data_IF_262505015679
#
_entry.id   IF_262505015679
#
_cell.length_a   1.000
_cell.length_b   1.000
_cell.length_c   1.000
_cell.angle_alpha   90.00
_cell.angle_beta   90.00
_cell.angle_gamma   90.00
#
_symmetry.space_group_name_H-M   'P 1'
#
loop_
_entity.id
_entity.type
_entity.pdbx_description
1 polymer ?
#
# COMPACT_ATOMS: atom_id res chain seq x y z
N UNK A 1 3.59 13.70 -16.86
CA UNK A 1 4.21 12.24 -16.04
C UNK A 1 3.26 11.05 -16.94
N UNK A 2 4.32 10.25 -17.15
CA UNK A 2 4.16 8.85 -18.51
C UNK A 2 2.88 8.04 -17.24
N UNK A 3 2.58 7.08 -17.95
CA UNK A 3 1.64 5.73 -17.11
C UNK A 3 2.93 4.78 -16.58
N UNK A 4 4.11 4.53 -17.29
CA UNK A 4 4.54 3.91 -16.64
C UNK A 4 5.52 4.59 -15.44
N UNK A 5 5.79 5.92 -15.32
CA UNK A 5 5.97 6.49 -14.01
C UNK A 5 5.24 6.26 -12.90
N UNK A 6 3.72 6.92 -13.37
CA UNK A 6 2.94 6.36 -12.01
C UNK A 6 2.54 5.07 -11.37
N UNK A 7 2.69 4.06 -12.35
CA UNK A 7 3.38 2.73 -12.00
C UNK A 7 4.35 2.57 -11.00
N UNK A 8 5.80 3.28 -11.69
CA UNK A 8 6.42 2.74 -10.88
C UNK A 8 6.45 3.73 -8.88
N UNK A 9 6.16 5.01 -9.43
CA UNK A 9 5.74 5.32 -7.83
C UNK A 9 4.81 4.84 -6.87
N UNK A 10 4.04 4.42 -7.45
CA UNK A 10 2.79 2.91 -7.04
C UNK A 10 3.84 1.76 -6.11
N UNK A 11 4.57 1.04 -7.19
CA UNK A 11 5.28 -0.06 -6.88
C UNK A 11 6.17 0.36 -5.68
N UNK A 12 6.99 1.99 -5.44
CA UNK A 12 7.62 2.05 -4.58
C UNK A 12 6.83 2.50 -3.46
N UNK A 13 5.78 2.44 -3.15
CA UNK A 13 4.99 2.73 -2.41
C UNK A 13 4.87 1.15 -1.22
N UNK A 14 4.68 -0.12 -2.26
CA UNK A 14 4.59 -1.10 -2.16
C UNK A 14 6.19 -1.46 -1.49
N UNK A 15 6.84 -1.17 -2.26
CA UNK A 15 8.18 -1.61 -1.46
C UNK A 15 8.68 -1.27 -0.77
N UNK A 16 8.43 -0.19 -0.25
CA UNK A 16 8.98 0.98 0.99
C UNK A 16 8.03 0.48 2.24
N UNK A 17 7.02 0.11 2.17
CA UNK A 17 5.91 0.38 2.98
C UNK A 17 6.25 -1.67 3.19
N UNK A 18 5.79 -2.24 2.19
CA UNK A 18 6.17 -3.52 2.38
C UNK A 18 7.33 -4.27 2.72
N UNK A 19 8.37 -3.77 2.18
CA UNK A 19 9.84 -3.91 3.03
C UNK A 19 9.70 -3.80 4.76
N UNK A 20 9.47 -2.71 4.79
CA UNK A 20 9.41 -2.09 6.20
C UNK A 20 8.75 -3.08 7.07
N UNK A 21 7.67 -3.84 6.53
CA UNK A 21 6.63 -4.96 7.64
C UNK A 21 7.38 -5.85 7.03
N UNK A 22 8.60 -6.87 6.09
CA UNK A 22 8.78 -7.55 6.01
C UNK A 22 9.98 -7.52 6.85
N UNK A 23 11.17 -6.76 6.55
CA UNK A 23 12.66 -6.78 6.94
C UNK A 23 12.72 -6.29 8.35
N UNK A 24 11.57 -5.33 9.24
CA UNK A 24 11.47 -4.90 10.89
C UNK A 24 10.07 -5.13 10.90
N UNK A 25 9.77 -5.97 11.36
CA UNK A 25 8.66 -6.37 11.52
C UNK A 25 7.95 -6.05 13.02
N UNK A 26 9.04 -6.06 13.65
CA UNK A 26 8.99 -5.54 15.15
C UNK A 26 9.12 -3.73 15.80
N UNK A 27 9.57 -3.41 14.30
CA UNK A 27 9.27 -1.99 14.69
C UNK A 27 7.75 -1.20 13.84
N UNK A 28 7.52 -2.28 13.11
CA UNK A 28 6.04 -2.02 12.60
C UNK A 28 5.01 -2.11 13.69
N UNK A 29 5.16 -3.12 14.73
CA UNK A 29 4.32 -3.72 15.58
C UNK A 29 4.26 -2.32 16.91
N UNK A 30 5.94 -1.98 17.35
CA UNK A 30 6.19 -1.02 18.30
C UNK A 30 5.34 0.50 17.53
N UNK A 31 5.71 0.79 16.13
CA UNK A 31 5.30 1.91 16.05
C UNK A 31 3.87 2.32 15.48
N UNK A 32 3.57 1.68 14.51
CA UNK A 32 2.07 1.47 13.70
C UNK A 32 1.09 1.40 14.89
N UNK A 33 1.10 0.15 15.90
CA UNK A 33 0.11 -0.39 16.91
C UNK A 33 -0.05 0.42 18.31
N UNK A 34 -1.41 0.25 18.55
CA UNK A 34 -0.76 0.85 19.93
C UNK A 34 -1.31 0.11 20.99
N UNK A 35 -0.96 0.73 22.35
CA UNK A 35 -0.62 0.08 23.52
C UNK A 35 -1.48 -1.14 24.03
N UNK A 36 -2.73 -1.02 23.75
CA UNK A 36 -3.73 -2.03 24.10
C UNK A 36 -3.80 -3.50 23.29
N UNK A 37 -3.60 -3.14 21.53
CA UNK A 37 -3.58 -4.07 20.48
C UNK A 37 -2.30 -4.35 20.33
N UNK A 38 -1.01 -4.05 21.14
CA UNK A 38 0.32 -4.34 21.01
C UNK A 38 1.11 -5.89 21.27
N UNK A 39 0.53 -6.99 20.11
CA UNK A 39 1.19 -8.26 20.33
C UNK A 39 2.54 -8.50 19.70
N UNK A 40 3.56 -8.46 20.79
CA UNK A 40 5.08 -8.62 20.79
C UNK A 40 5.19 -9.91 20.38
N UNK A 41 4.50 -11.23 20.00
CA UNK A 41 4.82 -12.62 20.07
C UNK A 41 5.67 -12.37 18.48
N UNK A 42 6.22 -13.79 18.78
CA UNK A 42 6.56 -14.54 17.66
C UNK A 42 5.69 -14.46 16.24
N UNK A 43 4.45 -15.13 16.99
CA UNK A 43 3.52 -15.21 15.38
C UNK A 43 2.88 -13.90 15.26
N UNK A 44 2.71 -13.10 16.01
CA UNK A 44 2.70 -11.66 15.06
C UNK A 44 4.11 -11.12 14.25
N UNK A 45 5.08 -10.98 15.02
CA UNK A 45 6.08 -10.35 13.93
C UNK A 45 5.78 -11.33 12.53
N UNK A 46 5.92 -12.89 12.72
CA UNK A 46 5.61 -13.53 11.71
C UNK A 46 4.63 -12.88 10.46
N UNK A 47 3.51 -12.67 11.06
CA UNK A 47 2.11 -12.23 10.41
C UNK A 47 2.65 -10.95 9.88
N UNK A 48 3.08 -10.46 10.45
CA UNK A 48 3.19 -8.90 9.97
C UNK A 48 4.24 -9.10 8.68
N UNK A 49 5.75 -10.34 8.50
CA UNK A 49 6.28 -10.25 7.64
C UNK A 49 5.84 -10.94 6.35
N UNK A 50 4.96 -12.01 6.84
CA UNK A 50 3.98 -12.38 5.54
C UNK A 50 3.13 -11.16 4.75
N UNK A 51 2.55 -10.23 5.95
CA UNK A 51 1.68 -9.27 5.03
C UNK A 51 2.88 -8.09 4.51
N UNK A 52 4.16 -8.26 4.74
CA UNK A 52 5.30 -7.57 3.84
C UNK A 52 5.77 -8.12 2.59
N UNK A 53 5.46 -9.00 2.75
CA UNK A 53 6.19 -9.94 1.55
C UNK A 53 5.38 -10.06 0.68
N UNK A 54 3.58 -10.39 0.92
CA UNK A 54 2.81 -9.70 -0.31
C UNK A 54 2.66 -8.88 -0.71
N UNK A 55 2.65 -7.72 -0.12
CA UNK A 55 2.94 -6.41 -0.49
C UNK A 55 4.15 -6.38 -1.34
N UNK A 56 5.32 -6.65 -1.00
CA UNK A 56 6.76 -6.48 -1.77
C UNK A 56 6.77 -7.36 -3.02
N UNK A 57 6.21 -8.38 -3.07
CA UNK A 57 5.91 -9.35 -4.11
C UNK A 57 4.76 -8.32 -5.15
N UNK A 58 3.58 -7.66 -4.72
CA UNK A 58 2.90 -6.85 -5.96
C UNK A 58 3.98 -5.53 -6.03
N UNK A 59 4.73 -5.39 -5.83
CA UNK A 59 5.60 -3.91 -5.88
C UNK A 59 6.39 -4.89 -6.98
N UNK A 60 6.84 -5.55 -6.88
CA UNK A 60 7.63 -6.20 -7.82
C UNK A 60 7.30 -6.66 -8.95
N UNK A 61 6.19 -7.11 -8.94
CA UNK A 61 5.46 -7.39 -10.18
C UNK A 61 4.66 -6.38 -10.70
N UNK A 62 4.32 -5.45 -10.12
CA UNK A 62 4.07 -3.71 -10.64
C UNK A 62 5.35 -3.09 -11.23
N UNK A 63 6.57 -3.54 -11.19
CA UNK A 63 7.92 -2.90 -11.64
C UNK A 63 8.04 -3.56 -12.83
N UNK A 64 7.48 -4.94 -13.42
CA UNK A 64 7.86 -5.62 -14.25
C UNK A 64 6.66 -6.24 -15.52
N UNK A 65 5.40 -6.28 -15.17
CA UNK A 65 4.13 -6.00 -15.74
C UNK A 65 3.98 -4.60 -16.44
N UNK A 66 3.10 -4.82 -17.27
CA UNK A 66 2.58 -3.45 -18.49
C UNK A 66 1.12 -3.39 -18.00
N UNK A 67 0.68 -1.85 -16.98
CA UNK A 67 -0.44 -1.63 -17.21
C UNK A 67 -1.03 -0.80 -18.34
N UNK A 68 -2.72 -1.47 -18.54
CA UNK A 68 -3.19 -0.28 -19.38
C UNK A 68 -3.72 0.30 -18.69
N UNK A 69 -5.00 1.60 -19.03
CA UNK A 69 -5.61 2.20 -18.56
C UNK A 69 -6.82 1.72 -18.06
N UNK A 70 -7.10 0.57 -18.24
CA UNK A 70 -8.21 -0.87 -17.59
C UNK A 70 -7.14 -1.43 -16.52
N UNK A 71 -6.17 -1.60 -16.34
CA UNK A 71 -5.34 -1.69 -14.70
C UNK A 71 -5.25 -0.85 -13.94
N UNK A 72 -5.31 0.50 -14.16
CA UNK A 72 -4.87 1.64 -13.44
C UNK A 72 -6.23 1.67 -12.41
N UNK A 73 -7.59 1.81 -13.81
CA UNK A 73 -8.76 2.01 -13.13
C UNK A 73 -9.35 0.87 -12.29
N UNK A 74 -8.95 -0.25 -12.55
CA UNK A 74 -9.75 -1.45 -11.78
C UNK A 74 -8.72 -1.32 -10.41
N UNK A 75 -6.93 -1.10 -9.98
CA UNK A 75 -6.17 -1.19 -9.16
C UNK A 75 -6.77 0.21 -8.01
N UNK A 76 -7.04 1.73 -8.67
CA UNK A 76 -7.96 2.24 -7.94
C UNK A 76 -9.11 1.77 -7.29
N UNK A 77 -10.04 1.04 -8.20
CA UNK A 77 -11.20 1.06 -7.65
C UNK A 77 -10.95 -0.30 -6.28
N UNK A 78 -9.89 -0.96 -6.17
CA UNK A 78 -9.40 -2.13 -5.59
C UNK A 78 -9.11 -1.60 -4.06
N UNK A 79 -8.43 -0.21 -4.34
CA UNK A 79 -7.79 0.63 -3.11
C UNK A 79 -9.19 0.92 -2.70
N UNK A 80 -10.18 1.11 -3.02
CA UNK A 80 -11.12 1.62 -1.72
C UNK A 80 -11.63 1.20 -0.55
N UNK A 81 -11.41 -0.78 -0.46
CA UNK A 81 -12.21 -0.93 1.01
C UNK A 81 -10.34 -0.77 1.87
N UNK A 82 -9.15 0.02 1.64
CA UNK A 82 -8.52 0.12 2.39
C UNK A 82 -8.39 1.24 3.14
N UNK A 83 -8.84 2.02 2.52
CA UNK A 83 -9.97 3.59 3.45
C UNK A 83 -10.91 3.16 4.62
N UNK A 84 -11.87 2.55 4.25
CA UNK A 84 -12.12 1.63 5.31
C UNK A 84 -11.85 0.80 6.59
N UNK A 85 -10.72 0.41 5.90
CA UNK A 85 -9.96 -0.25 6.98
C UNK A 85 -8.98 0.62 7.54
N UNK A 86 -8.37 1.76 7.13
CA UNK A 86 -7.91 2.69 7.75
C UNK A 86 -8.49 3.56 8.98
N UNK A 87 -9.66 4.09 8.09
CA UNK A 87 -10.62 4.91 8.86
C UNK A 87 -11.05 3.91 10.12
N UNK A 88 -11.90 2.69 9.95
CA UNK A 88 -12.41 1.85 11.47
C UNK A 88 -11.03 1.77 12.35
N UNK A 89 -10.03 1.16 11.84
CA UNK A 89 -9.09 1.01 13.05
C UNK A 89 -7.97 1.58 13.53
N UNK A 90 -8.16 3.11 13.35
CA UNK A 90 -7.49 4.06 13.75
C UNK A 90 -9.11 5.06 14.58
N UNK A 91 -9.76 5.12 13.93
CA UNK A 91 -10.64 6.32 14.74
C UNK A 91 -11.82 5.41 15.71
N UNK A 92 -12.39 3.89 14.93
CA UNK A 92 -13.56 3.38 15.70
C UNK A 92 -12.97 2.42 16.76
N UNK A 93 -12.30 1.29 15.97
CA UNK A 93 -11.05 0.94 16.73
C UNK A 93 -10.17 1.12 16.76
N UNK A 94 -9.28 1.79 18.05
CA UNK A 94 -8.07 2.30 18.00
C UNK A 94 -7.11 1.32 18.03
N UNK A 95 -6.75 1.05 16.81
CA UNK A 95 -5.76 -0.25 16.77
C UNK A 95 -4.30 0.53 16.16
N UNK A 96 -4.08 1.18 14.89
CA UNK A 96 -3.42 1.84 14.60
C UNK A 96 -3.10 3.09 15.33
N UNK A 97 -1.90 3.62 15.14
CA UNK A 97 -1.11 4.83 15.93
C UNK A 97 -1.71 5.80 14.28
N UNK A 98 -1.33 6.78 14.58
CA UNK A 98 -0.76 8.03 13.45
C UNK A 98 0.31 8.15 12.78
N UNK A 99 1.42 6.95 13.66
CA UNK A 99 2.25 6.61 12.40
C UNK A 99 1.92 4.96 11.34
N UNK A 100 0.67 4.33 12.29
CA UNK A 100 0.13 3.52 11.13
C UNK A 100 -0.92 3.91 10.66
N UNK A 101 -1.03 5.29 10.64
CA UNK A 101 -1.67 5.88 9.27
C UNK A 101 -0.91 6.24 8.33
N UNK A 102 0.31 5.81 8.44
CA UNK A 102 1.23 5.66 6.73
C UNK A 102 0.51 4.84 5.70
N UNK A 103 -0.30 3.89 6.12
CA UNK A 103 -0.85 3.25 5.65
C UNK A 103 -2.23 3.99 4.57
N UNK A 104 -2.65 4.81 5.50
CA UNK A 104 -3.57 5.54 4.88
C UNK A 104 -2.96 6.25 3.50
N UNK A 105 -1.82 6.94 4.54
CA UNK A 105 -0.75 7.81 3.26
C UNK A 105 -0.22 7.53 2.21
N UNK A 106 -0.04 6.16 2.30
CA UNK A 106 0.07 5.31 1.35
C UNK A 106 -1.16 4.80 0.28
N UNK A 107 -2.01 4.63 0.57
CA UNK A 107 -3.39 4.61 -0.09
C UNK A 107 -3.90 5.73 -0.92
N UNK A 108 -3.55 7.01 -0.50
CA UNK A 108 -4.01 8.11 -1.27
C UNK A 108 -3.38 8.54 -2.06
N UNK A 109 -1.93 8.10 -1.85
CA UNK A 109 -0.77 8.73 -2.91
C UNK A 109 -1.27 7.54 -3.81
N UNK A 110 -0.96 6.43 -3.68
CA UNK A 110 -1.21 5.48 -4.95
C UNK A 110 -2.56 5.83 -5.57
N UNK A 111 -3.60 5.97 -4.79
CA UNK A 111 -4.89 6.43 -5.49
C UNK A 111 -4.92 7.57 -6.75
N UNK A 112 -3.93 8.62 -6.11
CA UNK A 112 -4.00 9.51 -7.09
C UNK A 112 -3.24 8.86 -7.88
N UNK A 113 -2.18 8.45 -8.02
CA UNK A 113 -1.16 8.09 -9.02
C UNK A 113 -1.74 7.20 -9.98
N UNK A 114 -2.89 6.46 -9.60
CA UNK A 114 -3.70 5.49 -10.12
C UNK A 114 -4.68 6.35 -10.93
N UNK A 115 -5.26 7.54 -10.57
CA UNK A 115 -5.96 8.70 -11.45
C UNK A 115 -4.99 8.98 -12.45
N UNK A 116 -4.06 9.42 -12.09
CA UNK A 116 -2.77 10.37 -13.11
C UNK A 116 -2.41 9.00 -14.06
N UNK A 117 -1.85 8.01 -13.83
CA UNK A 117 -1.49 6.99 -14.59
C UNK A 117 -2.66 6.46 -15.69
N UNK A 118 -4.05 6.55 -14.46
CA UNK A 118 -5.21 5.85 -15.78
C UNK A 118 -5.43 6.78 -16.95
N UNK A 119 -5.12 8.39 -16.68
CA UNK A 119 -5.26 9.40 -18.15
C UNK A 119 -4.01 9.11 -19.12
N UNK A 120 -3.16 9.10 -18.64
CA UNK A 120 -1.72 9.55 -19.41
C UNK A 120 -1.99 7.73 -19.81
N UNK A 121 -2.26 6.52 -19.54
CA UNK A 121 -2.23 5.35 -20.39
C UNK A 121 -3.56 5.51 -21.45
N UNK A 122 -4.39 6.31 -21.08
CA UNK A 122 -5.78 6.52 -22.24
C UNK A 122 -5.12 7.29 -22.93
N UNK A 123 -4.24 8.32 -22.76
CA UNK A 123 -3.76 9.01 -24.13
C UNK A 123 -2.53 8.51 -24.69
N UNK A 124 -1.97 7.78 -24.43
CA UNK A 124 -0.86 7.09 -24.92
C UNK A 124 -1.78 6.04 -25.77
N UNK A 125 -2.86 4.92 -25.36
CA UNK A 125 -3.32 4.02 -26.09
C UNK A 125 -4.23 4.58 -27.13
N UNK A 126 -4.47 6.11 -27.21
CA UNK A 126 -4.97 6.86 -28.10
C UNK A 126 -4.49 7.42 -29.28
N UNK A 127 -2.99 7.52 -29.15
CA UNK A 127 -1.80 7.89 -30.03
C UNK A 127 -1.23 6.48 -31.14
#
# INVERSE_FOLDING_TARGET
>A
MSARTAQFLIAAVFLILGGWSLFAPASVIELAFTEAYRDTSFINRFTIACFGSQAVLFGLMALVTRWNARSFAVFAVLLLPFFGFNYWFHYEVPVLTSIGMLDFAGNVTMLVLAIVGWRAARAEEAA
#
